data_IF_975734951070
#
_entry.id   IF_975734951070
#
_cell.length_a   1.000
_cell.length_b   1.000
_cell.length_c   1.000
_cell.angle_alpha   90.00
_cell.angle_beta   90.00
_cell.angle_gamma   90.00
#
_symmetry.space_group_name_H-M   'P 1'
#
loop_
_entity.id
_entity.type
_entity.pdbx_description
1 polymer ?
#
# COMPACT_ATOMS: atom_id res chain seq x y z
N UNK A 1 -1.89 -57.06 28.41
CA UNK A 1 -0.49 -56.66 28.27
C UNK A 1 -1.34 -55.24 27.98
N UNK A 2 -1.05 -54.42 28.70
CA UNK A 2 -0.55 -53.11 29.50
C UNK A 2 -0.09 -52.16 28.58
N UNK A 3 -0.70 -51.28 28.69
CA UNK A 3 0.25 -49.85 28.17
C UNK A 3 1.37 -49.44 29.11
N UNK A 4 1.93 -48.34 28.81
CA UNK A 4 2.03 -46.85 28.67
C UNK A 4 2.30 -46.30 27.42
N UNK A 5 1.98 -44.78 27.82
CA UNK A 5 3.15 -43.45 27.23
C UNK A 5 4.11 -43.07 27.32
N UNK A 6 4.30 -42.39 26.37
CA UNK A 6 5.33 -41.08 26.68
C UNK A 6 5.41 -40.25 25.64
N UNK A 7 5.17 -39.13 25.94
CA UNK A 7 5.71 -37.74 24.98
C UNK A 7 6.68 -37.20 24.31
N UNK A 8 6.63 -37.23 23.07
CA UNK A 8 7.56 -37.00 22.29
C UNK A 8 6.92 -35.64 21.21
N UNK A 9 7.37 -34.65 22.40
CA UNK A 9 6.91 -32.74 21.90
C UNK A 9 7.77 -32.92 20.81
N UNK A 10 7.44 -33.15 19.91
CA UNK A 10 8.70 -32.66 18.55
C UNK A 10 8.50 -31.34 18.50
N UNK A 11 9.51 -30.65 18.83
CA UNK A 11 9.19 -29.19 18.85
C UNK A 11 10.01 -28.66 17.50
N UNK A 12 8.80 -28.85 16.48
CA UNK A 12 8.67 -28.30 15.28
C UNK A 12 8.46 -26.67 15.42
N UNK A 13 9.58 -26.07 15.39
CA UNK A 13 10.33 -24.85 15.69
C UNK A 13 9.35 -24.33 14.55
N UNK A 14 8.35 -23.80 14.53
CA UNK A 14 8.01 -22.74 13.61
C UNK A 14 8.71 -21.74 12.79
N UNK A 15 9.33 -21.75 12.21
CA UNK A 15 10.33 -20.41 11.55
C UNK A 15 9.18 -19.85 11.34
N UNK A 16 9.18 -18.58 12.26
CA UNK A 16 8.37 -17.48 11.86
C UNK A 16 9.25 -16.90 10.46
N UNK A 17 9.07 -17.41 9.64
CA UNK A 17 9.23 -16.86 8.39
C UNK A 17 8.35 -15.70 8.02
N UNK A 18 8.48 -14.50 8.14
CA UNK A 18 7.60 -12.92 8.27
C UNK A 18 7.93 -12.70 6.18
N UNK A 19 7.33 -13.45 5.91
CA UNK A 19 7.33 -13.61 4.36
C UNK A 19 5.80 -13.18 3.98
N UNK A 20 5.82 -11.79 4.24
CA UNK A 20 4.33 -10.97 4.15
C UNK A 20 4.18 -11.15 2.24
N UNK A 21 4.10 -12.70 1.65
CA UNK A 21 3.76 -12.82 0.48
C UNK A 21 2.30 -12.23 0.50
N UNK A 22 1.63 -11.30 0.74
CA UNK A 22 0.47 -10.27 0.56
C UNK A 22 0.47 -10.93 -1.46
N UNK A 23 -0.61 -11.51 -1.57
CA UNK A 23 -0.81 -11.84 -3.04
C UNK A 23 -1.56 -10.00 -3.74
N UNK A 24 -1.11 -9.22 -3.78
CA UNK A 24 -0.83 -8.54 -4.60
C UNK A 24 -1.55 -8.36 -5.87
N UNK A 25 -3.01 -8.35 -5.83
CA UNK A 25 -3.64 -8.55 -6.78
C UNK A 25 -3.23 -7.98 -8.18
N UNK A 26 -2.07 -8.51 -9.23
CA UNK A 26 -1.65 -8.74 -10.64
C UNK A 26 -1.85 -7.00 -10.30
N UNK A 27 -1.12 -6.22 -9.95
CA UNK A 27 -0.66 -5.04 -10.05
C UNK A 27 -0.21 -4.61 -11.30
N UNK A 28 -0.44 -4.03 -12.26
CA UNK A 28 -0.22 -3.45 -13.06
C UNK A 28 1.29 -2.76 -13.39
N UNK A 29 2.47 -3.17 -13.73
CA UNK A 29 3.38 -3.03 -13.60
C UNK A 29 3.87 -1.61 -14.76
N UNK A 30 3.72 0.06 -13.49
CA UNK A 30 4.12 0.93 -14.31
C UNK A 30 5.18 0.90 -15.24
N UNK A 31 5.31 1.44 -16.39
CA UNK A 31 6.95 1.12 -17.65
C UNK A 31 7.85 2.11 -16.44
N UNK A 32 7.75 2.93 -15.59
CA UNK A 32 9.20 3.74 -15.17
C UNK A 32 8.42 2.99 -13.47
N UNK A 33 9.31 2.25 -12.69
CA UNK A 33 9.77 2.27 -11.56
C UNK A 33 10.25 3.22 -10.60
N UNK A 34 8.97 3.70 -9.92
CA UNK A 34 9.48 4.91 -9.04
C UNK A 34 9.30 4.69 -8.26
N UNK A 35 10.60 4.69 -6.69
CA UNK A 35 10.97 4.24 -5.44
C UNK A 35 10.20 5.21 -4.28
N UNK A 36 10.50 4.71 -2.80
CA UNK A 36 10.36 5.47 -1.66
C UNK A 36 8.21 5.23 -1.58
N UNK A 37 7.81 6.43 -0.47
CA UNK A 37 6.88 6.38 -0.25
C UNK A 37 5.64 6.75 -1.46
N UNK A 38 6.02 8.33 -1.47
CA UNK A 38 5.57 8.34 -3.13
C UNK A 38 5.59 7.63 -4.16
N UNK A 39 6.95 6.90 -4.36
CA UNK A 39 6.55 6.07 -5.52
C UNK A 39 5.53 5.12 -5.26
N UNK A 40 5.56 4.20 -3.59
CA UNK A 40 4.19 3.06 -3.67
C UNK A 40 3.10 3.80 -3.86
N UNK A 41 2.75 4.97 -3.61
CA UNK A 41 1.34 5.59 -3.78
C UNK A 41 1.30 5.93 -4.74
N UNK A 42 2.18 6.40 -6.02
CA UNK A 42 2.02 6.44 -7.42
C UNK A 42 1.79 5.28 -7.98
N UNK A 43 2.02 4.12 -7.66
CA UNK A 43 2.24 2.42 -8.40
C UNK A 43 0.84 2.35 -8.11
N UNK A 44 0.63 2.54 -6.84
CA UNK A 44 -1.08 1.88 -6.45
C UNK A 44 -2.06 2.44 -7.13
N UNK A 45 -1.94 3.51 -7.12
CA UNK A 45 -2.98 4.45 -8.15
C UNK A 45 -3.07 4.28 -9.28
N UNK A 46 -1.95 4.70 -10.18
CA UNK A 46 -1.46 3.79 -11.84
C UNK A 46 -2.01 2.56 -12.21
N UNK A 47 -1.76 1.59 -10.90
CA UNK A 47 -1.92 -0.07 -10.82
C UNK A 47 -3.84 0.08 -10.90
N UNK A 48 -4.56 0.93 -10.03
CA UNK A 48 -6.33 1.37 -9.55
C UNK A 48 -6.40 1.92 -11.42
N UNK A 49 -6.14 2.51 -11.55
CA UNK A 49 -6.68 4.03 -12.76
C UNK A 49 -6.19 2.82 -13.77
N UNK A 50 -5.43 2.21 -14.21
CA UNK A 50 -4.94 1.08 -15.14
C UNK A 50 -6.33 0.07 -15.27
N UNK A 51 -6.24 -0.54 -14.41
CA UNK A 51 -7.03 -1.63 -14.06
C UNK A 51 -9.01 -0.63 -14.33
N UNK A 52 -9.25 0.26 -14.18
CA UNK A 52 -10.40 0.59 -14.69
C UNK A 52 -10.29 1.57 -15.63
N UNK A 53 -9.47 1.56 -16.61
CA UNK A 53 -9.27 2.15 -18.11
C UNK A 53 -9.53 3.45 -17.55
N UNK A 54 -9.02 4.58 -16.56
CA UNK A 54 -9.87 5.85 -16.11
C UNK A 54 -8.37 6.64 -15.83
N UNK A 55 -7.29 6.44 -16.55
CA UNK A 55 -6.12 7.00 -16.66
C UNK A 55 -6.54 8.88 -16.70
N UNK A 56 -6.42 9.19 -17.85
CA UNK A 56 -7.04 10.37 -18.42
C UNK A 56 -7.55 11.68 -17.20
N UNK A 57 -8.72 10.64 -16.67
CA UNK A 57 -9.24 11.59 -15.73
C UNK A 57 -8.80 11.77 -14.48
N UNK A 58 -8.05 10.68 -13.96
CA UNK A 58 -7.14 10.58 -12.88
C UNK A 58 -5.79 11.78 -13.01
N UNK A 59 -5.66 11.79 -14.26
CA UNK A 59 -4.37 12.44 -14.56
C UNK A 59 -4.80 14.50 -14.41
N UNK A 60 -5.73 14.35 -14.75
CA UNK A 60 -6.79 15.57 -14.89
C UNK A 60 -6.93 16.10 -13.11
N UNK A 61 -7.78 15.22 -12.35
CA UNK A 61 -7.93 15.05 -10.95
C UNK A 61 -6.60 15.47 -10.39
N UNK A 62 -5.37 14.69 -10.44
CA UNK A 62 -4.19 15.10 -9.52
C UNK A 62 -3.47 16.62 -9.98
N UNK A 63 -3.95 16.77 -11.56
CA UNK A 63 -3.13 18.66 -11.87
C UNK A 63 -4.28 19.56 -10.84
N UNK A 64 -5.76 19.46 -10.83
CA UNK A 64 -6.57 20.01 -10.25
C UNK A 64 -6.11 20.32 -8.33
N UNK A 65 -5.76 18.51 -8.08
CA UNK A 65 -5.46 18.99 -6.55
C UNK A 65 -3.61 19.42 -6.33
N UNK A 66 -3.10 19.41 -7.05
CA UNK A 66 -1.23 19.92 -7.50
C UNK A 66 -2.16 21.77 -7.74
N UNK A 67 -3.06 21.92 -8.06
CA UNK A 67 -3.49 23.64 -8.41
C UNK A 67 -4.26 23.75 -6.70
N UNK A 68 -5.03 23.27 -6.09
CA UNK A 68 -5.53 23.68 -5.01
C UNK A 68 -4.17 23.62 -3.41
N UNK A 69 -3.48 22.42 -3.76
CA UNK A 69 -2.90 22.37 -2.77
C UNK A 69 -1.55 23.71 -3.17
N UNK A 70 -1.60 24.31 -3.92
CA UNK A 70 -0.81 25.92 -4.23
C UNK A 70 -1.73 26.90 -3.17
N UNK A 71 -2.86 26.58 -3.20
CA UNK A 71 -3.46 27.68 -2.16
C UNK A 71 -3.12 28.26 -0.71
N UNK A 72 -2.76 29.33 -0.52
CA UNK A 72 -2.27 29.11 0.77
C UNK A 72 -2.90 28.98 1.66
N UNK A 73 -4.64 29.25 1.62
CA UNK A 73 -5.45 28.42 2.52
C UNK A 73 -5.39 27.07 2.92
N UNK A 74 -5.74 26.55 1.74
CA UNK A 74 -5.96 24.78 1.91
C UNK A 74 -4.45 24.49 2.10
N UNK A 75 -3.34 24.82 1.60
CA UNK A 75 -2.08 24.59 2.45
C UNK A 75 -1.70 24.25 3.93
N UNK A 76 -2.26 26.20 4.26
CA UNK A 76 -2.01 26.04 6.21
C UNK A 76 -3.28 25.06 6.50
N UNK A 77 -4.85 25.07 5.91
CA UNK A 77 -4.77 23.91 6.60
C UNK A 77 -4.90 22.33 6.61
N UNK A 78 -4.03 22.03 5.52
CA UNK A 78 -3.49 20.18 5.65
C UNK A 78 -2.86 20.25 6.57
N UNK A 79 -1.75 21.46 6.90
CA UNK A 79 -0.26 21.11 7.73
C UNK A 79 -0.50 21.31 9.03
N UNK A 80 -1.80 21.89 9.68
CA UNK A 80 -2.32 22.23 10.70
C UNK A 80 -2.54 21.51 11.50
N UNK A 81 -2.01 21.29 12.28
CA UNK A 81 -1.90 19.77 13.06
C UNK A 81 -3.60 19.95 14.33
N UNK A 82 -3.96 21.20 14.43
CA UNK A 82 -5.43 21.61 15.12
C UNK A 82 -6.58 20.80 14.44
N UNK A 83 -6.13 20.13 13.60
CA UNK A 83 -7.43 20.30 12.15
C UNK A 83 -7.38 18.94 12.44
N UNK A 84 -8.96 17.63 12.92
CA UNK A 84 -9.03 16.48 13.08
C UNK A 84 -8.83 16.17 11.56
N UNK A 85 -7.91 15.65 11.63
CA UNK A 85 -7.64 14.39 10.76
C UNK A 85 -9.38 13.28 10.06
#
# INVERSE_FOLDING_TARGET
MAVPAVSGLSRQGRCFSTTVVRPFSKLVRPPVQVYGIEGRYATALYSAASKQNKLEQVEKELLRVAQILKEPKMAGSIMNPYIKR
#
